data_IF_337046475408
#
_entry.id   IF_337046475408
#
_cell.length_a   1.000
_cell.length_b   1.000
_cell.length_c   1.000
_cell.angle_alpha   90.00
_cell.angle_beta   90.00
_cell.angle_gamma   90.00
#
_symmetry.space_group_name_H-M   'P 1'
#
loop_
_entity.id
_entity.type
_entity.pdbx_description
1 polymer ?
#
# COMPACT_ATOMS: atom_id res chain seq x y z
N UNK A 1 15.13 24.88 -38.03
CA UNK A 1 13.75 24.26 -37.77
C UNK A 1 14.47 24.21 -36.07
N UNK A 2 13.51 24.82 -35.62
CA UNK A 2 13.03 24.84 -34.00
C UNK A 2 12.20 23.86 -34.10
N UNK A 3 12.72 23.08 -32.02
CA UNK A 3 11.79 21.97 -31.54
C UNK A 3 10.44 23.28 -31.63
N UNK A 4 9.42 22.45 -31.79
CA UNK A 4 8.31 23.54 -31.53
C UNK A 4 7.58 22.52 -30.33
N UNK A 5 7.30 22.83 -29.22
CA UNK A 5 6.73 22.17 -27.91
C UNK A 5 5.60 21.53 -28.36
N UNK A 6 5.38 20.29 -28.27
CA UNK A 6 4.11 19.52 -28.39
C UNK A 6 2.68 20.57 -26.94
N UNK A 7 1.97 20.96 -27.78
CA UNK A 7 1.29 21.17 -26.57
C UNK A 7 0.65 19.72 -25.69
N UNK A 8 0.91 19.85 -24.59
CA UNK A 8 0.22 18.91 -23.49
C UNK A 8 -1.05 19.29 -23.17
N UNK A 9 -2.39 18.66 -23.90
CA UNK A 9 -3.79 19.01 -23.52
C UNK A 9 -4.16 18.22 -22.21
N UNK A 10 -3.64 16.94 -21.70
CA UNK A 10 -4.05 16.71 -20.68
C UNK A 10 -2.44 16.82 -18.94
N UNK A 11 -3.33 17.41 -18.02
CA UNK A 11 -1.81 17.27 -16.91
C UNK A 11 -1.95 16.19 -16.52
N UNK A 12 -2.03 14.61 -16.80
CA UNK A 12 -1.75 13.42 -16.46
C UNK A 12 -1.80 12.93 -15.28
N UNK A 13 -2.93 13.37 -14.18
CA UNK A 13 -3.04 13.41 -13.03
C UNK A 13 -4.00 11.77 -12.65
N UNK A 14 -4.29 10.80 -13.96
CA UNK A 14 -4.69 9.79 -13.96
C UNK A 14 -4.33 8.84 -12.95
N UNK A 15 -2.91 8.71 -12.92
CA UNK A 15 -2.11 8.15 -11.68
C UNK A 15 -2.33 7.98 -10.41
N UNK A 16 -2.48 9.30 -9.80
CA UNK A 16 -3.17 9.90 -8.15
C UNK A 16 -4.48 9.39 -8.24
N UNK A 17 -5.46 9.87 -9.36
CA UNK A 17 -7.17 9.00 -8.83
C UNK A 17 -6.98 7.26 -9.11
N UNK A 18 -6.18 7.00 -9.60
CA UNK A 18 -6.23 5.26 -9.85
C UNK A 18 -5.72 4.60 -8.74
N UNK A 19 -4.57 5.66 -8.15
CA UNK A 19 -3.46 5.51 -6.47
C UNK A 19 -5.09 4.95 -5.34
N UNK A 20 -5.46 6.19 -5.58
CA UNK A 20 -6.36 6.59 -4.10
C UNK A 20 -8.02 5.78 -4.75
N UNK A 21 -8.31 5.07 -5.13
CA UNK A 21 -9.17 3.93 -5.31
C UNK A 21 -9.48 3.71 -4.12
N UNK A 22 -10.88 2.83 -3.75
CA UNK A 22 -11.64 2.31 -2.35
C UNK A 22 -10.83 0.59 -2.81
N UNK A 23 -10.71 0.21 -4.13
CA UNK A 23 -10.37 -0.89 -3.83
C UNK A 23 -8.82 -1.52 -3.56
N UNK A 24 -8.16 -0.09 -3.74
CA UNK A 24 -6.15 0.10 -3.59
C UNK A 24 -6.20 0.56 -1.85
N UNK A 25 -7.17 0.47 -1.03
CA UNK A 25 -6.79 1.48 0.19
C UNK A 25 -5.94 0.64 0.68
N UNK A 26 -5.15 1.01 1.34
CA UNK A 26 -3.88 0.75 2.57
C UNK A 26 -4.84 0.95 3.78
N UNK A 27 -3.91 0.38 4.67
CA UNK A 27 -4.25 0.37 5.85
C UNK A 27 -4.50 1.87 6.61
N UNK A 28 -5.40 2.19 7.99
CA UNK A 28 -4.90 3.37 8.64
C UNK A 28 -4.16 3.80 9.26
N UNK A 29 -3.32 4.65 9.55
CA UNK A 29 -2.94 4.92 10.92
C UNK A 29 -3.04 4.60 12.03
N UNK A 30 -4.73 4.91 12.39
CA UNK A 30 -5.41 4.28 13.47
C UNK A 30 -4.95 2.50 13.70
N UNK A 31 -5.66 2.18 12.68
CA UNK A 31 -5.71 0.25 12.77
C UNK A 31 -4.10 0.16 12.57
N UNK A 32 -3.07 0.59 12.19
CA UNK A 32 -1.39 0.50 12.71
C UNK A 32 -1.16 0.42 14.41
N UNK A 33 -2.02 1.47 14.67
CA UNK A 33 -1.68 2.00 16.17
C UNK A 33 -2.32 0.74 16.91
N UNK A 34 -3.41 0.30 16.61
CA UNK A 34 -4.06 -0.70 17.07
C UNK A 34 -3.33 -2.57 16.96
N UNK A 35 -2.86 -2.27 15.88
CA UNK A 35 -2.22 -3.59 15.39
C UNK A 35 -0.62 -3.51 16.02
N UNK A 36 -0.07 -2.60 16.94
CA UNK A 36 1.05 -2.30 17.57
C UNK A 36 1.15 -2.53 18.90
N UNK A 37 -0.31 -2.60 18.95
CA UNK A 37 -0.60 -3.41 20.86
C UNK A 37 0.15 -4.76 20.78
N UNK A 38 0.74 -4.69 22.12
CA UNK A 38 1.51 -6.32 21.74
C UNK A 38 0.60 -7.53 21.89
N UNK A 39 -0.85 -7.65 22.41
CA UNK A 39 -1.41 -8.92 21.68
C UNK A 39 -1.89 -9.25 20.58
N UNK A 40 -2.02 -8.32 20.09
CA UNK A 40 -2.22 -8.19 18.34
C UNK A 40 -0.43 -8.30 17.17
N UNK A 41 0.15 -7.66 17.69
CA UNK A 41 2.00 -7.43 17.21
C UNK A 41 2.42 -9.20 17.08
N UNK A 42 2.77 -9.96 18.56
CA UNK A 42 2.41 -11.41 18.45
C UNK A 42 1.86 -12.20 16.97
N UNK A 43 0.74 -11.83 17.04
CA UNK A 43 -0.43 -12.96 16.46
C UNK A 43 0.04 -12.25 15.02
N UNK A 44 0.30 -11.09 14.57
CA UNK A 44 0.65 -10.68 13.22
C UNK A 44 2.10 -11.05 12.84
N UNK A 45 3.08 -11.14 13.78
CA UNK A 45 4.21 -11.00 13.23
C UNK A 45 4.58 -13.08 13.59
N UNK A 46 3.66 -13.47 13.96
CA UNK A 46 3.76 -14.99 13.91
C UNK A 46 2.29 -15.36 13.15
N UNK A 47 2.34 -15.27 11.87
CA UNK A 47 1.05 -15.32 10.96
C UNK A 47 1.29 -17.25 10.60
N UNK A 48 0.60 -17.94 10.07
CA UNK A 48 0.39 -19.54 9.79
C UNK A 48 1.11 -19.18 8.38
N UNK A 49 1.38 -20.09 7.59
CA UNK A 49 2.12 -20.21 5.93
C UNK A 49 0.70 -20.13 5.69
N UNK A 50 1.06 -19.10 4.86
CA UNK A 50 -0.11 -18.52 3.83
C UNK A 50 0.17 -18.38 2.12
N UNK A 51 0.14 -19.52 1.24
CA UNK A 51 0.61 -19.34 -0.13
C UNK A 51 0.33 -18.24 -0.86
N UNK A 52 -0.83 -18.07 -0.50
CA UNK A 52 -1.57 -16.56 -1.14
C UNK A 52 -0.79 -15.42 -1.27
N UNK A 53 -0.42 -15.21 0.05
CA UNK A 53 0.75 -14.21 0.35
C UNK A 53 2.01 -13.81 -0.18
N UNK A 54 2.47 -12.62 -0.12
CA UNK A 54 4.07 -12.64 -0.82
C UNK A 54 4.85 -12.89 0.87
N UNK A 55 6.15 -13.39 0.44
CA UNK A 55 6.57 -14.60 1.57
C UNK A 55 5.99 -15.25 2.51
N UNK A 56 4.96 -16.41 1.96
CA UNK A 56 4.64 -16.86 2.30
C UNK A 56 3.49 -16.36 3.98
N UNK A 57 3.28 -15.01 3.98
CA UNK A 57 3.03 -14.57 5.34
C UNK A 57 3.95 -13.92 6.28
N UNK A 58 5.39 -14.83 6.29
CA UNK A 58 6.34 -14.91 7.24
C UNK A 58 7.29 -13.61 7.62
N UNK A 59 6.71 -13.05 6.07
CA UNK A 59 8.15 -11.45 6.06
C UNK A 59 6.98 -10.40 6.62
N UNK A 60 6.37 -10.34 7.52
CA UNK A 60 5.86 -9.13 7.50
C UNK A 60 5.85 -8.10 8.54
N UNK A 61 5.84 -6.86 7.72
CA UNK A 61 5.93 -5.17 8.67
C UNK A 61 4.52 -4.80 8.77
N UNK A 62 4.80 -4.84 10.64
CA UNK A 62 3.57 -4.13 11.09
C UNK A 62 3.26 -2.45 10.90
N UNK A 63 4.47 -1.52 10.70
CA UNK A 63 4.36 -0.46 10.39
C UNK A 63 3.94 0.20 9.05
N UNK A 64 3.72 -0.66 8.12
CA UNK A 64 4.13 -0.45 6.51
C UNK A 64 2.71 -0.70 5.82
N UNK A 65 2.09 -1.21 6.53
CA UNK A 65 0.09 -2.07 5.84
C UNK A 65 -0.24 -1.04 5.82
#
# INVERSE_FOLDING_TARGET
MTRVRRKKYHYGDTHIRKKYKTKRRTKYMDEIHDDMKPENAEKMLHQDVDLDKPGSAQHYCLHCA
#
